data_IF_267929319555
#
_entry.id   IF_267929319555
#
_cell.length_a   1.000
_cell.length_b   1.000
_cell.length_c   1.000
_cell.angle_alpha   90.00
_cell.angle_beta   90.00
_cell.angle_gamma   90.00
#
_symmetry.space_group_name_H-M   'P 1'
#
loop_
_entity.id
_entity.type
_entity.pdbx_description
1 polymer ?
#
# COMPACT_ATOMS: atom_id res chain seq x y z
N UNK A 1 -0.98 -20.12 -0.29
CA UNK A 1 0.52 -20.39 0.65
C UNK A 1 -0.24 -21.48 1.49
N UNK A 2 0.47 -22.41 1.66
CA UNK A 2 -0.24 -23.58 2.36
C UNK A 2 -1.74 -24.26 1.42
N UNK A 3 -2.41 -24.36 2.12
CA UNK A 3 -4.29 -24.14 2.55
C UNK A 3 -4.46 -22.90 1.71
N UNK A 4 -4.69 -22.77 0.58
CA UNK A 4 -5.37 -21.25 0.04
C UNK A 4 -6.71 -20.84 0.91
N UNK A 5 -7.03 -21.20 1.66
CA UNK A 5 -8.28 -20.73 2.50
C UNK A 5 -7.56 -20.76 3.98
N UNK A 6 -6.73 -20.58 4.26
CA UNK A 6 -6.26 -19.83 5.50
C UNK A 6 -5.62 -17.88 5.46
N UNK A 7 -6.38 -17.08 5.92
CA UNK A 7 -5.89 -16.37 6.07
C UNK A 7 -4.65 -15.68 6.77
N UNK A 8 -3.14 -15.07 6.21
CA UNK A 8 -1.92 -15.20 6.50
C UNK A 8 -2.40 -14.49 8.02
N UNK A 9 -3.13 -13.57 8.30
CA UNK A 9 -3.54 -12.47 9.54
C UNK A 9 -4.26 -13.14 10.41
N UNK A 10 -4.83 -14.47 9.97
CA UNK A 10 -5.75 -14.81 11.46
C UNK A 10 -5.00 -15.79 12.43
N UNK A 11 -5.56 -15.32 13.17
CA UNK A 11 -4.39 -15.51 14.61
C UNK A 11 -4.76 -17.22 14.63
N UNK A 12 -5.94 -17.52 14.92
CA UNK A 12 -6.64 -18.78 14.81
C UNK A 12 -5.58 -20.03 13.99
N UNK A 13 -5.49 -19.65 12.54
CA UNK A 13 -4.77 -20.72 11.58
C UNK A 13 -3.40 -20.58 11.35
N UNK A 14 -2.91 -18.88 11.47
CA UNK A 14 -1.76 -18.85 11.14
C UNK A 14 -1.06 -19.69 11.58
N UNK A 15 0.48 -18.92 10.74
CA UNK A 15 1.85 -19.50 11.63
C UNK A 15 2.68 -17.86 11.85
N UNK A 16 3.34 -18.13 12.98
CA UNK A 16 4.28 -16.95 13.00
C UNK A 16 4.88 -16.50 11.93
N UNK A 17 5.73 -17.38 10.86
CA UNK A 17 6.46 -17.46 9.84
C UNK A 17 5.38 -17.01 8.97
N UNK A 18 4.08 -17.29 8.77
CA UNK A 18 3.27 -16.74 7.73
C UNK A 18 3.10 -15.58 7.94
N UNK A 19 2.59 -14.90 9.41
CA UNK A 19 2.18 -13.59 9.34
C UNK A 19 3.13 -12.64 9.28
N UNK A 20 4.14 -12.80 10.13
CA UNK A 20 5.45 -11.98 9.42
C UNK A 20 5.53 -11.27 8.15
N UNK A 21 5.60 -12.73 7.36
CA UNK A 21 5.95 -12.77 5.65
C UNK A 21 4.65 -11.66 5.31
N UNK A 22 3.00 -11.79 5.37
CA UNK A 22 2.42 -10.79 5.21
C UNK A 22 2.86 -9.61 5.56
N UNK A 23 2.55 -9.34 7.06
CA UNK A 23 2.91 -7.86 7.94
C UNK A 23 4.16 -6.97 7.37
N UNK A 24 5.18 -7.71 7.12
CA UNK A 24 6.68 -6.67 6.69
C UNK A 24 5.79 -6.45 5.17
N UNK A 25 5.43 -6.89 4.39
CA UNK A 25 4.38 -6.07 3.21
C UNK A 25 3.72 -5.42 3.40
N UNK A 26 3.50 -4.32 4.98
CA UNK A 26 1.84 -3.57 5.00
C UNK A 26 3.04 -2.18 4.64
N UNK A 27 3.82 -2.27 4.72
CA UNK A 27 4.98 -0.43 4.47
C UNK A 27 4.95 -0.38 3.22
N UNK A 28 4.61 -1.37 2.77
CA UNK A 28 4.72 -0.77 0.86
C UNK A 28 3.71 0.13 -0.09
N UNK A 29 2.10 0.19 0.64
CA UNK A 29 1.51 1.11 0.32
C UNK A 29 1.62 2.32 0.98
N UNK A 30 1.36 2.42 2.25
CA UNK A 30 1.52 3.61 2.77
C UNK A 30 3.13 4.46 2.72
N UNK A 31 3.76 4.12 2.36
CA UNK A 31 5.16 4.53 1.98
C UNK A 31 5.17 5.03 0.52
N UNK A 32 4.66 4.16 -0.12
CA UNK A 32 4.90 4.39 -1.46
C UNK A 32 3.93 5.72 -1.85
N UNK A 33 2.74 5.92 -1.73
CA UNK A 33 1.85 6.71 -1.36
C UNK A 33 2.07 8.08 -0.41
N UNK A 34 2.92 8.02 0.57
CA UNK A 34 3.54 9.13 1.11
C UNK A 34 4.45 9.53 -0.11
N UNK A 35 5.77 8.79 -0.70
CA UNK A 35 6.64 9.38 -1.28
C UNK A 35 6.29 9.81 -2.44
N UNK A 36 5.25 9.14 -3.03
CA UNK A 36 4.40 9.63 -4.52
C UNK A 36 4.22 11.46 -4.22
N UNK A 37 3.17 11.29 -3.37
CA UNK A 37 3.37 13.68 -2.52
C UNK A 37 4.62 14.11 -2.42
N UNK A 38 5.54 13.36 -1.34
CA UNK A 38 6.81 14.19 -1.21
C UNK A 38 7.38 14.90 -2.69
N UNK A 39 7.46 13.41 -3.50
CA UNK A 39 7.67 13.40 -4.98
C UNK A 39 7.32 14.78 -5.44
N UNK A 40 6.11 14.89 -5.55
CA UNK A 40 4.95 15.90 -6.27
C UNK A 40 5.55 17.11 -5.80
N UNK A 41 6.00 17.45 -4.39
CA UNK A 41 6.27 18.72 -3.79
C UNK A 41 8.01 19.12 -4.68
N UNK A 42 8.70 17.97 -4.39
CA UNK A 42 10.02 18.12 -5.03
C UNK A 42 10.17 18.54 -6.22
N UNK A 43 9.33 17.94 -7.21
CA UNK A 43 8.90 18.10 -8.54
C UNK A 43 8.61 19.73 -8.51
N UNK A 44 8.11 20.05 -8.23
CA UNK A 44 7.67 21.51 -7.97
C UNK A 44 8.64 22.36 -7.48
N UNK A 45 9.31 21.99 -6.53
CA UNK A 45 10.48 22.82 -5.75
C UNK A 45 11.73 23.08 -6.94
N UNK A 46 11.58 22.42 -8.01
CA UNK A 46 12.46 22.91 -9.08
C UNK A 46 12.22 24.32 -10.13
N UNK A 47 11.85 24.90 -9.62
CA UNK A 47 11.09 26.01 -10.49
C UNK A 47 10.06 25.37 -11.36
N UNK A 48 9.03 24.88 -10.96
CA UNK A 48 7.97 24.55 -12.08
C UNK A 48 7.02 25.22 -11.72
N UNK A 49 6.25 25.28 -12.31
CA UNK A 49 5.02 26.25 -11.90
C UNK A 49 3.94 25.13 -11.40
N UNK A 50 2.96 26.08 -10.27
CA UNK A 50 1.95 25.25 -9.87
C UNK A 50 0.59 24.75 -11.05
N UNK A 51 0.08 25.31 -11.86
CA UNK A 51 -0.32 24.87 -13.18
C UNK A 51 0.47 23.68 -13.71
N UNK A 52 1.55 23.67 -14.20
CA UNK A 52 2.55 22.66 -14.46
C UNK A 52 2.90 20.99 -14.28
N UNK A 53 2.21 21.45 -12.66
CA UNK A 53 2.64 20.26 -11.48
C UNK A 53 0.71 19.84 -11.45
N UNK A 54 0.00 20.55 -11.22
CA UNK A 54 -1.37 20.28 -11.38
C UNK A 54 -1.83 19.64 -12.80
N UNK A 55 -1.70 19.70 -13.97
CA UNK A 55 -1.64 18.71 -15.12
C UNK A 55 -0.75 17.47 -15.27
N UNK A 56 0.56 17.75 -14.43
CA UNK A 56 1.59 16.75 -14.79
C UNK A 56 0.28 15.39 -13.65
N UNK A 57 0.22 16.00 -12.25
CA UNK A 57 -0.68 15.27 -11.30
C UNK A 57 -1.63 14.46 -11.91
N UNK A 58 -2.56 15.87 -12.60
CA UNK A 58 -3.82 15.09 -13.44
C UNK A 58 -3.52 13.53 -14.35
N UNK A 59 -2.97 14.29 -15.17
CA UNK A 59 -2.50 13.48 -16.31
C UNK A 59 -1.98 12.23 -16.32
N UNK A 60 -0.85 11.90 -14.90
CA UNK A 60 -0.60 10.81 -14.62
C UNK A 60 -1.58 10.02 -13.63
N UNK A 61 -2.27 10.69 -12.62
CA UNK A 61 -3.33 9.56 -11.99
C UNK A 61 -4.27 9.21 -13.05
N UNK A 62 -4.55 10.06 -13.92
CA UNK A 62 -5.56 9.28 -14.87
C UNK A 62 -5.30 8.11 -15.78
N UNK A 63 -3.32 8.37 -15.71
CA UNK A 63 -2.85 7.04 -16.90
C UNK A 63 -2.59 5.85 -15.58
N UNK A 64 -2.64 6.21 -14.18
CA UNK A 64 -3.20 4.63 -13.64
C UNK A 64 -3.80 4.40 -13.15
N UNK A 65 -4.88 4.93 -13.62
CA UNK A 65 -6.52 4.53 -13.48
C UNK A 65 -6.89 3.61 -14.63
N UNK A 66 -6.13 4.44 -15.95
CA UNK A 66 -6.56 3.43 -16.98
C UNK A 66 -5.37 2.21 -16.65
N UNK A 67 -4.44 2.33 -16.53
CA UNK A 67 -3.52 1.18 -16.11
C UNK A 67 -3.94 -0.04 -15.26
N UNK A 68 -4.47 0.63 -14.41
CA UNK A 68 -5.38 -0.56 -13.46
C UNK A 68 -6.41 -1.22 -14.32
N UNK A 69 -7.48 -0.60 -14.89
CA UNK A 69 -8.56 -1.24 -15.36
C UNK A 69 -8.32 -2.05 -16.65
N UNK A 70 -6.91 -2.02 -16.89
CA UNK A 70 -6.48 -2.52 -18.16
C UNK A 70 -5.16 -3.33 -18.14
N UNK A 71 -4.14 -3.21 -17.98
CA UNK A 71 -3.00 -3.87 -17.66
C UNK A 71 -3.40 -4.74 -16.70
N UNK A 72 -3.13 -4.38 -15.27
CA UNK A 72 -3.08 -4.91 -14.12
C UNK A 72 -3.91 -5.81 -14.25
N UNK A 73 -5.39 -4.97 -14.36
CA UNK A 73 -6.51 -6.04 -14.74
C UNK A 73 -6.65 -7.43 -15.50
N UNK A 74 -5.81 -7.23 -16.46
CA UNK A 74 -5.27 -8.17 -17.17
C UNK A 74 -3.95 -9.23 -16.64
N UNK A 75 -3.28 -8.44 -16.07
CA UNK A 75 -2.04 -9.56 -15.38
C UNK A 75 -2.52 -10.29 -14.36
N UNK A 76 -4.02 -9.92 -13.34
CA UNK A 76 -4.37 -10.91 -12.88
C UNK A 76 -5.19 -11.49 -12.98
N UNK A 77 -6.21 -11.01 -14.13
CA UNK A 77 -7.19 -12.12 -14.20
C UNK A 77 -6.42 -13.29 -15.77
N UNK A 78 -6.00 -12.89 -16.42
CA UNK A 78 -5.49 -13.68 -17.50
C UNK A 78 -6.64 -13.39 -18.83
N UNK A 79 -7.56 -13.03 -18.59
CA UNK A 79 -8.69 -13.12 -19.30
C UNK A 79 -9.10 -11.91 -19.94
N UNK A 80 -9.97 -12.00 -21.42
CA UNK A 80 -10.45 -10.33 -21.88
C UNK A 80 -11.63 -10.41 -21.24
N UNK A 81 -12.43 -10.92 -20.47
CA UNK A 81 -13.87 -10.60 -19.81
C UNK A 81 -13.82 -9.36 -18.83
N UNK A 82 -14.31 -8.30 -19.17
CA UNK A 82 -14.41 -7.37 -18.62
C UNK A 82 -16.07 -6.77 -17.88
N UNK A 83 -16.57 -7.95 -17.35
CA UNK A 83 -17.59 -7.81 -16.57
C UNK A 83 -17.05 -7.51 -15.20
N UNK A 84 -15.92 -8.03 -14.34
CA UNK A 84 -15.18 -7.55 -13.52
C UNK A 84 -13.85 -6.81 -13.38
N UNK A 85 -13.73 -5.96 -12.38
CA UNK A 85 -12.36 -5.44 -12.28
C UNK A 85 -12.41 -5.22 -10.93
N UNK A 86 -11.08 -4.65 -10.25
CA UNK A 86 -10.95 -4.17 -8.94
C UNK A 86 -10.29 -3.27 -8.70
N UNK A 87 -10.13 -2.23 -8.12
CA UNK A 87 -9.47 -1.30 -7.71
C UNK A 87 -8.75 -1.25 -6.52
N UNK A 88 -7.53 -1.40 -6.80
CA UNK A 88 -6.57 -1.85 -6.13
C UNK A 88 -5.63 -0.64 -5.57
N UNK A 89 -4.58 -0.41 -5.18
CA UNK A 89 -3.48 -0.12 -5.07
C UNK A 89 -2.71 1.18 -5.70
N UNK A 90 -2.94 0.62 -7.39
CA UNK A 90 -2.46 1.67 -8.81
C UNK A 90 -3.62 2.58 -8.82
N UNK A 91 -5.09 2.36 -8.81
CA UNK A 91 -6.38 3.31 -8.49
C UNK A 91 -6.11 3.93 -7.57
N UNK A 92 -6.11 3.88 -6.42
CA UNK A 92 -6.16 4.63 -5.24
C UNK A 92 -4.93 6.03 -5.23
N UNK A 93 -3.39 4.96 -5.92
CA UNK A 93 -2.63 5.69 -5.81
C UNK A 93 -2.94 7.07 -7.00
N UNK A 94 -3.69 6.83 -8.29
CA UNK A 94 -4.13 7.55 -9.31
C UNK A 94 -4.85 8.45 -8.96
N UNK A 95 -6.08 8.16 -8.43
CA UNK A 95 -7.34 9.44 -8.30
C UNK A 95 -6.66 10.11 -6.66
N UNK A 96 -5.59 9.55 -5.89
CA UNK A 96 -5.31 10.02 -4.94
C UNK A 96 -4.31 11.54 -5.72
N UNK A 97 -3.73 11.29 -6.79
CA UNK A 97 -2.96 12.15 -7.63
C UNK A 97 -3.71 13.39 -8.68
N UNK A 98 -4.91 13.10 -8.81
CA UNK A 98 -6.00 13.65 -9.57
C UNK A 98 -6.26 14.54 -8.86
N UNK A 99 -6.57 14.02 -7.12
CA UNK A 99 -7.31 14.86 -6.15
C UNK A 99 -6.57 15.74 -5.50
N UNK A 100 -5.14 15.45 -5.42
CA UNK A 100 -3.73 16.38 -4.97
C UNK A 100 -3.53 17.30 -6.06
N UNK A 101 -4.01 16.73 -7.35
CA UNK A 101 -3.61 17.79 -8.67
C UNK A 101 -4.66 19.63 -8.59
N UNK A 102 -5.53 19.42 -7.91
CA UNK A 102 -6.40 20.57 -7.28
C UNK A 102 -6.41 21.26 -6.57
N UNK A 103 -5.77 20.02 -5.05
CA UNK A 103 -5.20 20.69 -3.80
C UNK A 103 -3.83 21.57 -3.77
N UNK A 104 -2.98 21.30 -5.00
CA UNK A 104 -1.58 21.89 -4.74
C UNK A 104 -1.81 23.35 -5.13
N UNK A 105 -3.14 23.69 -5.56
CA UNK A 105 -3.21 25.66 -5.30
C UNK A 105 -3.44 26.26 -4.05
N UNK A 106 -3.66 25.31 -3.15
CA UNK A 106 -3.44 25.40 -1.50
C UNK A 106 -2.54 25.77 -1.00
N UNK A 107 -2.00 26.64 0.36
CA UNK A 107 -1.03 26.23 1.10
C UNK A 107 -0.32 25.28 1.30
N UNK A 108 1.00 24.99 1.20
CA UNK A 108 1.44 23.73 1.86
C UNK A 108 1.06 22.92 3.25
N UNK A 109 1.14 23.92 3.88
CA UNK A 109 0.64 24.07 5.38
C UNK A 109 -1.43 23.47 5.43
N UNK A 110 -1.98 23.94 4.38
CA UNK A 110 -3.10 23.51 4.30
C UNK A 110 -3.61 22.32 3.85
N UNK A 111 -2.71 21.57 2.61
CA UNK A 111 -2.75 20.51 2.14
C UNK A 111 -2.44 19.33 3.16
N UNK A 112 -1.51 20.10 3.75
CA UNK A 112 -0.58 19.08 4.68
C UNK A 112 -1.44 18.55 5.95
N UNK A 113 -2.26 19.84 6.44
CA UNK A 113 -3.01 19.84 7.54
C UNK A 113 -4.18 18.92 7.52
N UNK A 114 -5.31 19.16 6.00
CA UNK A 114 -6.49 18.37 5.79
C UNK A 114 -5.91 17.05 5.48
N UNK A 115 -4.55 17.00 5.31
CA UNK A 115 -4.43 15.35 5.08
C UNK A 115 -4.39 14.83 6.26
N UNK A 116 -3.46 15.22 7.40
CA UNK A 116 -3.53 14.78 8.37
C UNK A 116 -4.56 14.57 9.10
N UNK A 117 -5.99 16.01 9.12
CA UNK A 117 -6.97 15.42 9.71
C UNK A 117 -7.96 14.04 9.27
N UNK A 118 -7.78 14.12 8.17
CA UNK A 118 -8.51 13.27 7.34
C UNK A 118 -7.93 11.58 7.83
N UNK A 119 -6.77 11.64 8.03
CA UNK A 119 -5.90 10.65 8.49
C UNK A 119 -6.17 10.32 10.07
N UNK A 120 -6.58 11.40 10.43
CA UNK A 120 -7.00 11.27 12.22
C UNK A 120 -7.87 10.56 12.42
N UNK A 121 -9.37 11.43 11.82
CA UNK A 121 -10.40 11.77 11.62
C UNK A 121 -11.50 10.20 10.77
N UNK A 122 -10.76 9.82 9.81
CA UNK A 122 -11.65 8.91 9.35
C UNK A 122 -12.27 7.52 9.94
N UNK A 123 -11.60 7.10 11.10
CA UNK A 123 -12.19 6.02 11.59
C UNK A 123 -13.08 6.67 12.39
N UNK A 124 -13.71 7.77 13.06
CA UNK A 124 -15.01 8.55 13.45
C UNK A 124 -16.18 7.81 12.37
N UNK A 125 -15.67 7.63 11.08
CA UNK A 125 -16.43 7.23 10.03
C UNK A 125 -16.85 5.62 10.02
N UNK A 126 -16.00 4.76 10.41
CA UNK A 126 -16.52 3.26 10.48
C UNK A 126 -17.71 3.10 11.04
N UNK A 127 -18.57 3.80 11.51
CA UNK A 127 -19.57 3.03 11.88
C UNK A 127 -20.54 3.39 11.04
N UNK A 128 -20.17 4.21 9.64
CA UNK A 128 -21.46 4.76 8.67
C UNK A 128 -21.43 3.83 7.86
N UNK A 129 -22.97 3.20 7.21
CA UNK A 129 -23.27 2.48 6.48
C UNK A 129 -23.58 2.75 4.86
N UNK A 130 -22.75 2.28 3.76
CA UNK A 130 -23.14 2.81 2.68
C UNK A 130 -24.64 3.14 2.29
N UNK A 131 -25.65 2.12 2.65
CA UNK A 131 -26.69 2.00 2.95
C UNK A 131 -27.79 3.20 2.88
N UNK A 132 -27.09 4.35 4.31
CA UNK A 132 -27.47 5.17 4.83
C UNK A 132 -27.43 6.42 3.58
N UNK A 133 -27.05 6.16 2.10
CA UNK A 133 -26.81 7.57 1.18
C UNK A 133 -27.31 6.88 -0.19
N UNK A 134 -28.44 6.07 -0.06
CA UNK A 134 -29.05 5.12 -0.83
C UNK A 134 -28.18 5.61 -2.70
N UNK A 135 -29.10 5.93 -3.52
CA UNK A 135 -28.49 6.31 -4.87
C UNK A 135 -26.80 6.41 -4.75
N UNK A 136 -26.25 7.09 -3.65
CA UNK A 136 -25.17 7.73 -3.27
C UNK A 136 -24.15 7.01 -2.43
N UNK A 137 -24.50 5.42 -2.03
CA UNK A 137 -24.08 4.48 -1.77
C UNK A 137 -22.92 3.78 -2.22
N UNK A 138 -22.61 4.02 -3.54
CA UNK A 138 -21.44 3.71 -4.26
C UNK A 138 -19.80 4.50 -4.12
N UNK A 139 -20.60 6.19 -3.99
CA UNK A 139 -19.33 7.11 -3.66
C UNK A 139 -18.53 6.66 -2.24
N UNK A 140 -19.47 6.78 -1.28
CA UNK A 140 -19.28 5.89 -0.33
C UNK A 140 -18.16 4.85 0.13
N UNK A 141 -18.45 3.94 -0.80
CA UNK A 141 -17.76 2.92 -0.91
C UNK A 141 -16.57 3.51 -1.49
N UNK A 142 -16.72 4.43 -2.57
CA UNK A 142 -15.24 4.85 -3.28
C UNK A 142 -14.97 5.84 -2.51
N UNK A 143 -14.83 6.48 -1.63
CA UNK A 143 -14.76 6.98 -0.04
C UNK A 143 -13.91 6.07 0.48
N UNK A 144 -14.62 5.70 1.34
CA UNK A 144 -13.97 4.92 2.66
C UNK A 144 -14.46 3.25 2.94
N UNK A 145 -15.76 2.50 2.10
CA UNK A 145 -16.10 1.13 3.04
C UNK A 145 -15.42 0.28 1.49
N UNK A 146 -14.59 -0.43 2.01
CA UNK A 146 -14.21 -1.74 0.95
C UNK A 146 -15.23 -2.58 0.05
N UNK A 147 -15.28 -2.47 -0.48
CA UNK A 147 -16.61 -3.30 -1.45
C UNK A 147 -16.55 -3.05 -2.49
N UNK A 148 -16.28 -5.13 -3.09
CA UNK A 148 -16.46 -5.21 -4.62
C UNK A 148 -17.21 -4.26 -5.29
N UNK A 149 -16.40 -3.49 -6.36
CA UNK A 149 -14.94 -3.67 -7.05
C UNK A 149 -14.23 -3.10 -6.48
N UNK A 150 -14.39 -1.88 -5.09
CA UNK A 150 -13.50 -1.06 -4.39
C UNK A 150 -12.68 -1.83 -3.52
N UNK A 151 -11.74 -2.01 -3.56
CA UNK A 151 -10.45 -2.93 -2.26
C UNK A 151 -9.99 -1.72 -1.59
N UNK A 152 -9.09 -0.78 -2.22
CA UNK A 152 -8.87 0.49 -1.81
C UNK A 152 -9.55 1.42 -2.15
N UNK A 153 -10.56 1.99 -0.85
CA UNK A 153 -11.22 3.35 -0.81
C UNK A 153 -10.22 4.50 -0.65
N UNK A 154 -10.32 5.50 -1.21
CA UNK A 154 -9.69 6.69 -1.41
C UNK A 154 -9.35 7.13 0.28
N UNK A 155 -10.34 7.22 0.80
CA UNK A 155 -9.64 8.00 2.35
C UNK A 155 -9.65 6.47 3.38
N UNK A 156 -7.99 6.60 3.81
CA UNK A 156 -7.56 8.15 3.46
C UNK A 156 -6.43 7.97 2.91
N UNK A 157 -6.16 7.23 1.78
CA UNK A 157 -4.55 7.57 0.71
C UNK A 157 -4.71 8.52 0.30
N UNK A 158 -5.45 9.47 -0.13
CA UNK A 158 -5.84 10.71 -0.48
C UNK A 158 -5.09 12.33 0.70
N UNK A 159 -5.52 11.81 1.95
CA UNK A 159 -4.81 12.26 3.22
C UNK A 159 -3.32 11.81 3.20
N UNK A 160 -2.80 10.55 3.31
CA UNK A 160 -1.35 10.01 2.97
C UNK A 160 -0.88 10.59 2.42
N UNK A 161 -0.88 11.04 1.24
CA UNK A 161 -0.40 11.42 -0.60
C UNK A 161 -0.14 12.99 -0.02
N UNK A 162 -1.20 13.70 0.27
CA UNK A 162 -1.26 15.21 0.72
C UNK A 162 -0.43 15.49 1.96
N UNK A 163 0.00 14.71 2.97
CA UNK A 163 0.60 14.63 4.31
C UNK A 163 2.19 14.35 3.82
N UNK A 164 2.51 13.48 2.58
CA UNK A 164 3.36 13.44 2.02
C UNK A 164 4.28 14.65 1.10
N UNK A 165 2.64 15.42 0.21
CA UNK A 165 3.21 16.23 0.23
C UNK A 165 3.94 17.58 1.05
N UNK A 166 3.10 17.69 1.87
CA UNK A 166 3.72 18.85 3.39
C UNK A 166 5.25 18.00 3.56
N UNK A 167 5.35 16.93 3.90
CA UNK A 167 6.46 16.13 4.17
C UNK A 167 7.56 17.02 2.72
N UNK A 168 7.32 16.75 2.00
CA UNK A 168 8.30 17.38 0.77
C UNK A 168 9.30 18.67 1.42
N UNK A 169 8.75 19.46 1.91
CA UNK A 169 8.75 20.60 2.64
C UNK A 169 9.88 20.87 3.54
N UNK A 170 9.38 19.34 4.40
CA UNK A 170 10.76 18.92 5.66
C UNK A 170 12.29 18.72 5.02
N UNK A 171 11.87 17.89 3.61
CA UNK A 171 13.16 17.65 2.99
C UNK A 171 14.31 18.41 2.68
N UNK A 172 13.36 19.58 2.13
CA UNK A 172 14.25 21.06 2.02
C UNK A 172 14.86 21.90 2.87
N UNK A 173 15.11 21.55 4.11
CA UNK A 173 15.34 22.10 5.32
C UNK A 173 16.62 21.64 5.19
N UNK A 174 17.40 22.54 5.72
CA UNK A 174 19.08 22.37 6.04
C UNK A 174 19.32 21.06 6.93
N UNK A 175 20.17 20.11 6.82
CA UNK A 175 20.38 18.64 7.11
C UNK A 175 20.07 18.49 7.60
N UNK A 176 20.87 19.58 9.51
CA UNK A 176 20.42 19.22 11.17
C UNK A 176 19.30 19.20 11.20
N UNK A 177 18.46 20.47 11.01
CA UNK A 177 16.97 20.54 10.90
C UNK A 177 16.01 19.51 10.38
N UNK A 178 16.26 18.94 9.37
CA UNK A 178 15.76 18.15 8.57
C UNK A 178 15.66 16.74 9.43
N UNK A 179 17.11 16.01 10.05
CA UNK A 179 17.09 15.32 10.50
C UNK A 179 16.05 15.00 11.92
N UNK A 180 16.47 16.25 12.80
CA UNK A 180 15.89 16.56 13.81
C UNK A 180 14.27 16.25 13.49
N UNK A 181 13.55 16.80 13.04
CA UNK A 181 12.12 16.87 12.51
C UNK A 181 11.45 15.19 12.27
N UNK A 182 12.46 14.59 10.91
CA UNK A 182 11.72 13.28 10.57
C UNK A 182 11.80 12.60 11.57
N UNK A 183 12.79 12.41 12.69
CA UNK A 183 13.79 11.42 13.73
C UNK A 183 12.28 12.05 14.57
N UNK A 184 12.36 13.02 14.74
CA UNK A 184 11.05 13.10 16.03
C UNK A 184 9.81 13.27 15.41
N UNK A 185 9.48 13.28 14.74
CA UNK A 185 8.02 12.92 13.81
C UNK A 185 7.43 11.35 13.70
N UNK A 186 8.57 10.57 13.17
CA UNK A 186 8.16 9.01 13.30
C UNK A 186 8.13 8.34 14.60
N UNK A 187 8.78 8.81 14.96
CA UNK A 187 9.40 8.50 16.62
C UNK A 187 8.45 9.01 17.33
N UNK A 188 7.54 10.03 17.23
CA UNK A 188 6.55 10.26 17.95
C UNK A 188 4.85 9.43 17.46
N UNK A 189 4.88 9.31 16.01
CA UNK A 189 4.05 8.49 15.59
C UNK A 189 4.14 7.29 15.51
N UNK A 190 5.40 6.77 15.84
CA UNK A 190 5.72 5.20 16.66
C UNK A 190 5.23 5.01 17.39
N UNK A 191 5.45 6.23 18.54
CA UNK A 191 4.97 6.05 20.07
C UNK A 191 3.88 6.34 20.37
N UNK A 192 2.70 7.26 19.22
CA UNK A 192 1.17 7.27 18.55
C UNK A 192 0.83 6.02 18.68
N UNK A 193 1.25 5.18 17.77
CA UNK A 193 0.56 3.98 17.41
C UNK A 193 0.89 2.90 19.05
N UNK A 194 1.73 2.79 18.99
CA UNK A 194 2.10 2.24 20.82
C UNK A 194 0.99 2.86 21.72
N UNK A 195 0.75 4.04 22.03
CA UNK A 195 0.16 3.96 22.69
C UNK A 195 -1.41 4.20 22.64
N UNK A 196 -1.93 4.27 21.14
CA UNK A 196 -3.39 4.48 20.74
C UNK A 196 -3.63 2.66 21.47
N UNK A 197 -2.87 1.93 20.73
CA UNK A 197 -2.99 1.04 20.18
C UNK A 197 -3.22 0.20 21.40
N UNK A 198 -2.03 0.33 22.76
CA UNK A 198 -2.54 0.20 23.91
C UNK A 198 -3.61 0.23 24.15
N UNK A 199 -4.40 1.40 24.25
CA UNK A 199 -5.46 2.00 25.06
C UNK A 199 -6.63 1.21 24.06
N UNK A 200 -6.42 0.92 22.86
CA UNK A 200 -7.13 -0.44 22.32
C UNK A 200 -8.76 0.57 21.95
N UNK A 201 -9.10 1.81 21.95
CA UNK A 201 -9.93 2.07 21.72
C UNK A 201 -10.73 3.26 20.41
N UNK A 202 -9.77 3.67 19.98
CA UNK A 202 -9.41 4.48 18.50
C UNK A 202 -8.19 4.07 17.70
N UNK A 203 -8.67 4.21 16.34
CA UNK A 203 -8.02 4.18 14.86
C UNK A 203 -7.46 2.98 14.36
N UNK A 204 -8.23 2.06 14.93
CA UNK A 204 -8.65 0.64 14.53
C UNK A 204 -10.31 -0.15 14.55
N UNK A 205 -10.77 -0.23 13.77
CA UNK A 205 -11.84 -1.07 13.96
C UNK A 205 -11.89 -2.40 14.92
N UNK A 206 -10.34 -3.04 14.78
CA UNK A 206 -10.06 -4.46 15.33
C UNK A 206 -9.48 -4.22 16.34
N UNK A 207 -9.93 -4.63 17.51
CA UNK A 207 -9.22 -4.65 18.81
C UNK A 207 -8.24 -5.73 18.85
N UNK A 208 -7.01 -5.09 19.68
CA UNK A 208 -6.35 -6.41 20.15
C UNK A 208 -6.85 -7.22 21.33
N UNK A 209 -6.27 -8.24 20.88
CA UNK A 209 -6.64 -8.99 22.35
C UNK A 209 -5.79 -10.37 22.85
N UNK A 210 -5.82 -10.34 24.03
CA UNK A 210 -4.70 -11.65 24.53
C UNK A 210 -5.14 -12.70 23.72
N UNK A 211 -3.79 -13.71 23.31
CA UNK A 211 -3.96 -14.77 22.90
C UNK A 211 -3.43 -16.28 23.52
N UNK A 212 -3.63 -17.27 23.22
CA UNK A 212 -3.37 -18.47 24.42
C UNK A 212 -1.70 -18.44 24.28
N UNK A 213 -1.20 -17.86 23.35
CA UNK A 213 0.76 -17.79 23.50
C UNK A 213 1.04 -16.22 23.16
N UNK A 214 2.51 -15.87 24.08
CA UNK A 214 2.68 -14.55 24.10
C UNK A 214 2.82 -13.76 23.29
N UNK A 215 3.70 -15.14 22.07
CA UNK A 215 4.19 -14.42 20.66
C UNK A 215 2.92 -13.90 20.17
N UNK A 216 1.73 -15.12 20.30
CA UNK A 216 0.45 -14.40 19.33
C UNK A 216 -0.69 -13.82 19.96
N UNK A 217 -0.20 -13.12 21.43
CA UNK A 217 -0.96 -11.60 21.84
C UNK A 217 0.29 -10.80 20.99
N UNK A 218 1.36 -10.53 21.13
CA UNK A 218 2.37 -9.52 20.27
C UNK A 218 2.25 -9.47 18.98
N UNK A 219 1.49 -10.73 18.36
CA UNK A 219 1.23 -10.87 17.01
C UNK A 219 -0.53 -9.71 17.00
N UNK A 220 -1.28 -10.01 17.67
CA UNK A 220 -2.79 -9.62 17.89
C UNK A 220 -2.19 -7.96 18.10
N UNK A 221 -1.20 -7.53 18.87
CA UNK A 221 -0.83 -6.36 19.17
C UNK A 221 -0.56 -5.84 17.67
N UNK A 222 0.35 -6.35 16.64
CA UNK A 222 0.62 -5.61 15.53
C UNK A 222 -0.22 -6.04 14.60
N UNK A 223 -0.94 -6.60 14.55
CA UNK A 223 -2.36 -7.39 13.81
C UNK A 223 -3.43 -5.73 13.04
N UNK A 224 -3.12 -4.75 12.66
CA UNK A 224 -4.25 -3.72 12.57
C UNK A 224 -4.70 -3.73 10.83
N UNK A 225 -6.14 -2.72 10.88
CA UNK A 225 -7.29 -3.02 9.82
C UNK A 225 -6.15 -2.00 8.44
N UNK A 226 -6.15 -3.21 7.05
CA UNK A 226 -5.21 -2.60 6.17
C UNK A 226 -6.04 -2.07 5.16
N UNK A 227 -7.87 -2.51 5.37
CA UNK A 227 -8.48 -2.13 3.98
C UNK A 227 -9.64 -1.55 4.98
N UNK A 228 -10.46 0.03 4.85
CA UNK A 228 -9.25 1.02 4.67
C UNK A 228 -8.16 1.06 5.76
N UNK A 229 -6.95 1.25 5.49
CA UNK A 229 -5.84 1.76 6.18
C UNK A 229 -6.38 2.25 7.22
N UNK A 230 -6.10 1.78 8.51
CA UNK A 230 -6.96 2.33 9.80
C UNK A 230 -5.43 3.43 10.29
N UNK A 231 -6.08 4.42 11.28
CA UNK A 231 -4.85 5.63 11.88
C UNK A 231 -3.64 4.67 12.74
N UNK A 232 -4.17 3.51 12.99
CA UNK A 232 -3.11 2.82 13.61
C UNK A 232 -2.00 1.72 12.66
N UNK A 233 -2.59 1.52 11.68
CA UNK A 233 -1.97 0.88 10.22
C UNK A 233 -1.14 1.88 9.93
N UNK A 234 -1.57 3.26 9.61
CA UNK A 234 -1.13 4.10 9.35
C UNK A 234 0.33 4.51 9.90
N UNK A 235 0.41 4.85 10.86
CA UNK A 235 0.62 4.83 12.21
C UNK A 235 2.45 3.55 12.24
N UNK A 236 1.81 2.52 12.58
CA UNK A 236 2.91 1.46 13.03
C UNK A 236 3.41 1.00 11.17
N UNK A 237 3.09 1.65 10.15
CA UNK A 237 4.10 1.59 9.15
C UNK A 237 4.60 3.25 8.62
N UNK A 238 4.09 4.29 8.34
CA UNK A 238 5.09 5.62 8.03
C UNK A 238 5.74 6.08 9.73
N UNK A 239 5.45 5.82 10.58
CA UNK A 239 6.23 6.15 11.56
C UNK A 239 7.42 5.82 11.58
N UNK A 240 7.77 4.23 11.73
CA UNK A 240 9.30 4.11 11.33
C UNK A 240 10.06 4.19 10.67
N UNK A 241 9.26 4.43 9.33
CA UNK A 241 9.79 4.74 7.94
C UNK A 241 10.09 6.33 7.53
N UNK A 242 9.40 6.89 8.29
CA UNK A 242 9.70 9.04 8.44
C UNK A 242 10.96 8.57 9.09
N UNK A 243 10.83 8.06 10.74
CA UNK A 243 12.03 7.98 11.58
C UNK A 243 13.52 7.38 10.85
N UNK A 244 13.59 6.66 9.96
CA UNK A 244 14.49 6.14 9.43
C UNK A 244 15.15 6.92 8.08
N UNK A 245 13.97 7.65 7.72
CA UNK A 245 14.80 8.14 6.49
C UNK A 245 15.97 8.87 6.42
N UNK A 246 16.62 9.52 7.77
CA UNK A 246 18.14 10.23 7.95
C UNK A 246 18.85 9.23 7.91
N UNK A 247 18.41 8.03 8.40
CA UNK A 247 19.66 6.83 8.44
C UNK A 247 19.59 6.25 7.01
N UNK A 248 18.50 6.26 6.22
CA UNK A 248 18.79 5.78 4.89
C UNK A 248 19.37 6.97 3.47
N UNK A 249 19.19 7.72 3.97
CA UNK A 249 19.83 9.03 3.03
C UNK A 249 21.44 8.95 3.19
N UNK A 250 21.95 8.26 4.19
CA UNK A 250 23.57 8.45 4.18
C UNK A 250 23.59 6.85 3.93
N UNK A 251 23.48 5.81 3.45
CA UNK A 251 23.42 4.39 3.16
C UNK A 251 24.08 4.63 1.41
N UNK A 252 25.30 4.03 1.73
CA UNK A 252 25.99 3.81 0.20
C UNK A 252 26.30 2.72 0.05
N UNK A 253 26.69 1.95 -1.26
CA UNK A 253 27.37 0.89 -1.45
C UNK A 253 26.75 0.03 -2.53
N UNK A 254 26.91 -1.45 -2.86
CA UNK A 254 26.71 -2.09 -3.89
C UNK A 254 25.28 -2.54 -3.74
N UNK A 255 24.97 -2.50 -2.36
CA UNK A 255 23.46 -3.73 -1.97
C UNK A 255 22.38 -1.98 -2.32
N UNK A 256 22.62 -0.87 -1.77
CA UNK A 256 22.03 0.29 -2.24
C UNK A 256 21.54 0.41 -3.52
N UNK A 257 23.01 0.52 -4.58
CA UNK A 257 23.04 0.27 -5.90
C UNK A 257 21.73 -0.93 -6.75
N UNK A 258 21.73 -1.89 -6.16
CA UNK A 258 20.72 -2.97 -6.28
C UNK A 258 19.30 -2.26 -6.38
N UNK A 259 19.22 -2.09 -5.14
CA UNK A 259 18.05 -1.59 -4.64
C UNK A 259 17.36 -0.45 -5.18
N UNK A 260 18.43 0.30 -5.51
CA UNK A 260 17.71 1.72 -6.62
C UNK A 260 17.68 0.98 -7.78
N UNK A 261 17.96 0.28 -8.32
CA UNK A 261 17.56 -0.05 -10.06
C UNK A 261 15.99 -0.65 -9.55
N UNK A 262 15.41 -1.01 -9.06
CA UNK A 262 14.22 -1.49 -9.00
C UNK A 262 13.67 -0.08 -8.32
N UNK A 263 13.84 0.91 -7.20
CA UNK A 263 13.10 1.85 -6.70
C UNK A 263 13.28 3.13 -7.64
N UNK A 264 14.12 2.91 -8.81
CA UNK A 264 13.75 3.87 -10.25
C UNK A 264 12.64 3.37 -11.11
N UNK A 265 12.09 2.25 -10.87
CA UNK A 265 11.25 1.94 -12.10
C UNK A 265 10.33 0.89 -11.52
N UNK A 266 9.80 1.26 -10.40
CA UNK A 266 8.89 0.62 -9.38
C UNK A 266 7.57 0.33 -10.41
N UNK A 267 6.83 1.17 -11.25
CA UNK A 267 5.54 0.26 -12.07
C UNK A 267 5.94 -0.62 -12.99
N UNK A 268 7.15 -0.69 -13.55
CA UNK A 268 7.41 -1.14 -14.58
C UNK A 268 7.94 -2.26 -13.69
N UNK A 269 8.17 -2.54 -12.41
CA UNK A 269 8.45 -3.69 -12.10
C UNK A 269 7.16 -4.78 -11.49
N UNK A 270 6.32 -3.66 -10.90
CA UNK A 270 5.16 -3.98 -10.72
C UNK A 270 4.54 -4.76 -11.56
N UNK A 271 4.41 -4.32 -12.92
CA UNK A 271 3.51 -4.71 -13.62
C UNK A 271 4.35 -5.85 -14.20
N UNK A 272 5.91 -6.01 -15.27
CA UNK A 272 6.53 -7.09 -15.17
C UNK A 272 6.38 -7.98 -14.26
N UNK A 273 6.51 -8.36 -13.04
CA UNK A 273 6.58 -9.34 -11.85
C UNK A 273 4.97 -10.10 -11.94
N UNK A 274 4.45 -9.69 -11.94
CA UNK A 274 2.50 -9.96 -12.11
C UNK A 274 2.67 -10.52 -13.27
N UNK A 275 2.42 -10.36 -14.02
CA UNK A 275 2.97 -11.31 -15.53
C UNK A 275 3.70 -12.41 -15.38
N UNK A 276 5.16 -12.35 -14.84
CA UNK A 276 6.70 -13.00 -14.82
C UNK A 276 5.37 -14.53 -13.49
N UNK A 277 4.73 -14.19 -12.47
CA UNK A 277 4.44 -14.98 -11.56
C UNK A 277 3.31 -15.91 -12.10
N UNK A 278 2.61 -14.90 -12.74
CA UNK A 278 0.96 -15.24 -13.07
C UNK A 278 1.38 -16.39 -14.64
N UNK A 279 2.46 -16.52 -15.34
CA UNK A 279 2.67 -17.44 -16.34
C UNK A 279 3.73 -18.66 -15.61
N UNK A 280 4.50 -18.25 -14.74
CA UNK A 280 4.78 -19.17 -14.12
C UNK A 280 4.18 -20.08 -13.24
N UNK A 281 2.94 -19.64 -12.31
CA UNK A 281 1.99 -20.39 -12.01
C UNK A 281 1.11 -21.22 -12.71
N UNK A 282 0.96 -20.93 -14.09
CA UNK A 282 0.10 -21.35 -15.24
C UNK A 282 0.83 -22.78 -15.67
N UNK A 283 2.69 -22.94 -15.81
CA UNK A 283 3.33 -23.33 -16.08
C UNK A 283 3.41 -24.53 -15.52
N UNK A 284 3.66 -23.83 -14.05
CA UNK A 284 3.27 -24.98 -12.47
C UNK A 284 2.60 -25.74 -12.25
N UNK A 285 1.21 -24.90 -12.80
CA UNK A 285 -0.57 -25.91 -12.77
C UNK A 285 -0.48 -26.39 -13.88
N UNK A 286 0.03 -26.54 -15.46
CA UNK A 286 -0.04 -27.82 -16.47
C UNK A 286 1.19 -28.80 -15.78
N UNK A 287 2.58 -28.35 -15.04
CA UNK A 287 2.81 -29.68 -14.70
C UNK A 287 2.52 -30.09 -13.70
N UNK A 288 1.24 -29.92 -12.64
CA UNK A 288 0.88 -30.29 -11.65
C UNK A 288 -0.54 -30.93 -11.98
N UNK A 289 -1.54 -30.02 -12.10
CA UNK A 289 -3.10 -30.30 -12.59
C UNK A 289 -3.59 -30.10 -13.81
N UNK A 290 -4.11 -31.10 -14.60
CA UNK A 290 -4.45 -30.61 -16.14
C UNK A 290 -5.36 -29.58 -15.82
N UNK A 291 -6.41 -29.08 -14.89
CA UNK A 291 -7.28 -28.26 -15.35
C UNK A 291 -6.39 -26.60 -14.72
N UNK A 292 -6.07 -25.75 -15.62
CA UNK A 292 -5.58 -24.26 -15.66
C UNK A 292 -6.52 -23.71 -15.58
N UNK A 293 -8.21 -23.93 -15.81
CA UNK A 293 -9.02 -23.06 -16.17
C UNK A 293 -9.43 -22.14 -14.98
N UNK A 294 -9.25 -22.19 -13.42
CA UNK A 294 -9.19 -21.44 -12.68
C UNK A 294 -8.13 -20.21 -12.56
N UNK A 295 -7.11 -20.54 -12.71
CA UNK A 295 -5.37 -19.18 -13.57
C UNK A 295 -6.84 -18.53 -14.50
N UNK A 296 -7.75 -18.71 -15.05
CA UNK A 296 -7.98 -17.82 -16.01
C UNK A 296 -9.73 -16.92 -15.52
N UNK A 297 -9.76 -17.78 -14.48
CA UNK A 297 -10.83 -16.89 -14.12
C UNK A 297 -10.26 -16.23 -12.53
N UNK A 298 -11.74 -15.44 -11.93
CA UNK A 298 -11.65 -15.13 -10.60
C UNK A 298 -11.35 -16.16 -9.52
N UNK A 299 -11.67 -16.99 -9.83
CA UNK A 299 -11.96 -17.94 -8.66
C UNK A 299 -10.49 -17.90 -7.43
N UNK A 300 -11.06 -17.51 -6.51
CA UNK A 300 -10.37 -17.67 -4.70
C UNK A 300 -10.59 -19.25 -4.60
N UNK A 301 -11.11 -20.08 -5.45
CA UNK A 301 -11.08 -21.47 -5.29
C UNK A 301 -9.99 -22.19 -5.72
N UNK A 302 -9.09 -22.10 -5.45
CA UNK A 302 -8.24 -23.24 -5.65
C UNK A 302 -8.32 -24.38 -4.82
N UNK A 303 -7.90 -25.55 -5.54
CA UNK A 303 -8.16 -26.85 -4.65
C UNK A 303 -7.40 -26.61 -3.60
N UNK A 304 -7.99 -27.23 -2.19
CA UNK A 304 -6.67 -27.08 -1.00
C UNK A 304 -5.69 -27.87 -0.66
N UNK A 305 -5.48 -28.52 -1.95
CA UNK A 305 -4.00 -29.55 -2.27
C UNK A 305 -3.21 -28.43 -3.43
N UNK A 306 -3.63 -27.53 -3.41
CA UNK A 306 -3.29 -25.93 -4.77
C UNK A 306 -1.96 -25.26 -4.02
N UNK A 307 -0.96 -25.17 -3.82
CA UNK A 307 0.15 -24.02 -3.04
C UNK A 307 1.15 -24.84 -2.81
N UNK A 308 1.89 -24.32 -2.37
CA UNK A 308 3.64 -24.79 -2.99
C UNK A 308 3.49 -24.00 -0.77
N UNK A 309 4.65 -24.60 0.30
CA UNK A 309 5.64 -24.53 1.02
C UNK A 309 6.04 -23.66 1.55
N UNK A 310 5.82 -22.56 2.48
CA UNK A 310 6.74 -21.28 2.81
C UNK A 310 8.58 -20.88 1.98
N UNK A 311 9.11 -22.48 2.39
CA UNK A 311 10.39 -22.06 1.67
C UNK A 311 10.51 -21.86 0.18
N UNK A 312 9.81 -22.60 -0.13
CA UNK A 312 10.19 -23.01 -1.93
C UNK A 312 9.50 -21.51 -2.60
N UNK A 313 8.34 -20.89 -1.37
CA UNK A 313 7.59 -19.78 -2.23
C UNK A 313 8.41 -18.35 -1.96
N UNK A 314 9.48 -18.64 -1.11
CA UNK A 314 10.96 -17.91 -1.19
C UNK A 314 11.98 -18.11 -1.81
N UNK A 315 12.08 -19.41 -2.48
CA UNK A 315 13.22 -19.67 -3.55
C UNK A 315 12.62 -19.04 -4.61
N UNK A 316 11.18 -19.45 -4.96
CA UNK A 316 10.92 -18.29 -6.56
C UNK A 316 10.48 -17.23 -6.56
N UNK A 317 10.66 -16.63 -5.16
CA UNK A 317 10.29 -14.95 -4.81
C UNK A 317 11.64 -14.31 -5.40
N UNK A 318 12.95 -14.82 -4.84
CA UNK A 318 14.54 -14.63 -5.23
C UNK A 318 14.57 -15.01 -6.45
N UNK A 319 14.22 -16.16 -6.70
CA UNK A 319 14.47 -16.06 -8.53
C UNK A 319 14.37 -15.11 -9.12
N UNK A 320 12.12 -14.82 -9.02
CA UNK A 320 11.41 -13.79 -9.78
C UNK A 320 12.15 -12.48 -9.38
N UNK A 321 12.45 -12.12 -8.16
CA UNK A 321 13.14 -10.98 -8.06
C UNK A 321 14.50 -10.96 -8.77
N UNK A 322 15.52 -11.85 -8.45
CA UNK A 322 16.53 -11.54 -9.60
C UNK A 322 16.85 -11.36 -11.20
N UNK A 323 15.86 -12.65 -11.45
CA UNK A 323 15.41 -12.27 -12.92
C UNK A 323 15.03 -11.01 -13.09
N UNK A 324 14.61 -10.08 -12.38
CA UNK A 324 13.87 -9.52 -13.00
C UNK A 324 14.73 -7.86 -12.80
N UNK A 325 16.15 -8.06 -12.20
CA UNK A 325 17.47 -7.16 -12.05
C UNK A 325 17.46 -6.50 -13.34
N UNK A 326 17.85 -7.41 -14.53
CA UNK A 326 18.46 -6.57 -15.78
C UNK A 326 17.50 -5.85 -16.26
N UNK A 327 16.18 -6.71 -16.66
CA UNK A 327 15.17 -5.50 -17.44
C UNK A 327 14.90 -4.10 -16.67
N UNK A 328 15.20 -4.30 -15.01
CA UNK A 328 14.67 -3.24 -14.55
C UNK A 328 16.15 -1.88 -14.53
N UNK A 329 17.24 -2.04 -14.81
CA UNK A 329 18.70 -1.73 -14.87
C UNK A 329 18.37 -0.73 -15.97
#
# INVERSE_FOLDING_TARGET
FGDTHVGATDLQHTTVALFLTRWITHFCAPVFVLLAGTSAFLWAARGRTTTALSWFLLTRGVWLIFLELTVVRFGWFFNLDYSMFVLQVIWAIGASMVILSALVFLPTAAVAAGGIVLIAGHNLLDGVAPERFGAFAWLWCVLHVPRPPVIYPLVPWVGVMAAGYGLGAILLRAPAARRRQLSTLGVAMTAGFVFLRYVNRYGDPSPWAVQTSPVFTALSFINVTKYPPSLLYLLMTLGPAIAALPALERLTGPAVRVLTVYGRVPLFYYVLHIYLIHALAIGAAYLAHPDVGALFTVALAFPKDYGFGLPLVYVVWLVVGSSLYLPCR
#
